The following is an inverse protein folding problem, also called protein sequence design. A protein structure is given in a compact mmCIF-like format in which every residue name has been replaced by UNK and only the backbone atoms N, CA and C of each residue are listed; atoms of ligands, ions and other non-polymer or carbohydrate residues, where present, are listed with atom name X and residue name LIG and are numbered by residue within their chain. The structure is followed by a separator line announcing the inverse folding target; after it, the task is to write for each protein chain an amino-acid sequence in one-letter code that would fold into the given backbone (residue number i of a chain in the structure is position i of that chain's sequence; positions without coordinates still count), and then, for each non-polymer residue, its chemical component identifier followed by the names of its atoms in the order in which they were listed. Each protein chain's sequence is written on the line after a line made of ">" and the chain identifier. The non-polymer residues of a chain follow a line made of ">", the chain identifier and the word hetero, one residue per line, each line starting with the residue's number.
data_IF_974620121194
#
_entry.id   IF_974620121194
#
_cell.length_a   1.000
_cell.length_b   1.000
_cell.length_c   1.000
_cell.angle_alpha   90.00
_cell.angle_beta   90.00
_cell.angle_gamma   90.00
#
_symmetry.space_group_name_H-M   'P 1'
#
loop_
_entity.id
_entity.type
_entity.pdbx_description
1 polymer ?
#
# COMPACT_ATOMS: atom_id res chain seq x y z
N UNK A 1 -3.11 -23.02 19.79
CA UNK A 1 -3.66 -22.49 19.03
C UNK A 1 -3.95 -20.57 18.43
N UNK A 2 -2.70 -19.89 18.83
CA UNK A 2 -2.20 -18.46 18.20
C UNK A 2 -2.76 -18.50 16.86
N UNK A 3 -2.80 -19.53 15.82
CA UNK A 3 -3.04 -19.07 14.44
C UNK A 3 -4.05 -18.67 14.09
N UNK A 4 -5.16 -19.35 15.02
CA UNK A 4 -6.88 -18.90 14.72
C UNK A 4 -6.98 -17.53 15.10
N UNK A 5 -6.41 -16.77 16.27
CA UNK A 5 -6.61 -15.50 16.55
C UNK A 5 -6.19 -14.67 15.42
N UNK A 6 -4.64 -14.95 14.30
CA UNK A 6 -3.76 -14.09 13.48
C UNK A 6 -4.89 -13.74 12.44
N UNK A 7 -6.37 -14.84 11.91
CA UNK A 7 -6.91 -14.82 10.62
C UNK A 7 -8.01 -14.78 10.79
N UNK A 8 -8.98 -14.77 11.90
CA UNK A 8 -9.99 -13.80 11.92
C UNK A 8 -9.99 -12.61 12.28
N UNK A 9 -8.65 -12.05 12.26
CA UNK A 9 -8.35 -10.50 12.43
C UNK A 9 -8.20 -9.83 11.34
N UNK A 10 -7.75 -10.72 9.98
CA UNK A 10 -8.30 -10.22 8.48
C UNK A 10 -9.44 -10.43 7.89
N UNK A 11 -10.62 -11.17 9.11
CA UNK A 11 -11.64 -11.54 8.93
C UNK A 11 -13.18 -10.59 9.16
N UNK A 12 -12.61 -9.89 9.74
CA UNK A 12 -13.10 -8.68 10.66
C UNK A 12 -12.51 -7.38 9.92
N UNK A 13 -11.56 -7.13 9.71
CA UNK A 13 -10.21 -6.11 8.97
C UNK A 13 -10.49 -6.80 7.37
N UNK A 14 -11.02 -6.10 6.79
CA UNK A 14 -10.76 -6.27 5.09
C UNK A 14 -10.59 -5.27 4.45
N UNK A 15 -8.99 -4.89 4.78
CA UNK A 15 -8.20 -4.25 4.62
C UNK A 15 -7.41 -4.78 3.12
N UNK A 16 -7.82 -4.90 1.93
CA UNK A 16 -6.49 -4.56 1.42
C UNK A 16 -6.22 -3.20 1.49
N UNK A 17 -4.53 -3.38 1.34
CA UNK A 17 -3.96 -1.74 1.93
C UNK A 17 -4.32 -0.53 1.07
N UNK A 18 -5.25 -0.86 0.07
CA UNK A 18 -5.93 0.22 -0.73
C UNK A 18 -7.01 0.96 0.60
N UNK A 19 -7.68 0.14 1.55
CA UNK A 19 -8.50 0.68 2.69
C UNK A 19 -7.60 1.25 3.39
N UNK A 20 -6.75 1.39 3.85
CA UNK A 20 -5.41 1.92 4.80
C UNK A 20 -5.16 3.58 4.33
N UNK A 21 -5.19 4.00 3.13
CA UNK A 21 -4.74 4.99 2.27
C UNK A 21 -5.50 5.40 1.83
N UNK A 22 -6.63 5.09 1.21
CA UNK A 22 -8.00 5.90 1.08
C UNK A 22 -8.70 5.78 1.84
N UNK A 23 -9.24 6.68 2.92
CA UNK A 23 -10.39 6.33 3.85
C UNK A 23 -11.68 6.44 2.87
N UNK A 24 -12.05 6.03 1.56
CA UNK A 24 -13.15 5.97 0.53
C UNK A 24 -13.55 4.57 1.35
N UNK A 25 -12.85 3.36 1.19
CA UNK A 25 -13.67 2.15 1.61
C UNK A 25 -14.48 2.18 2.89
N UNK A 26 -13.76 2.68 3.81
CA UNK A 26 -14.44 2.67 5.35
C UNK A 26 -16.06 3.60 5.06
N UNK A 27 -16.00 4.65 4.49
CA UNK A 27 -17.62 5.50 4.12
C UNK A 27 -18.60 4.82 3.09
N UNK A 28 -17.93 3.28 2.70
CA UNK A 28 -19.31 2.39 2.20
C UNK A 28 -19.44 1.07 2.78
N UNK A 29 -18.52 0.84 3.83
CA UNK A 29 -19.02 -0.21 4.69
C UNK A 29 -19.40 0.32 6.10
N UNK A 30 -19.32 1.67 6.50
CA UNK A 30 -19.82 2.39 7.62
C UNK A 30 -21.42 2.48 7.19
N UNK A 31 -21.69 2.93 6.12
CA UNK A 31 -22.97 3.00 5.52
C UNK A 31 -23.81 1.88 5.11
N UNK A 32 -23.10 0.86 4.76
CA UNK A 32 -24.06 -0.32 5.43
C UNK A 32 -24.12 -1.31 6.08
N UNK A 33 -24.03 -0.68 7.61
CA UNK A 33 -24.29 -1.05 8.96
C UNK A 33 -25.32 0.24 9.41
N UNK A 34 -25.65 1.36 8.99
CA UNK A 34 -26.30 1.93 9.50
C UNK A 34 -27.15 2.79 8.19
N UNK A 35 -28.49 2.74 8.31
CA UNK A 35 -29.51 3.66 7.47
C UNK A 35 -30.43 2.44 6.40
N UNK A 36 -31.26 1.87 7.01
CA UNK A 36 -32.47 1.84 6.59
C UNK A 36 -33.34 2.73 6.55
N UNK A 37 -33.24 3.76 5.55
CA UNK A 37 -34.16 4.69 5.14
C UNK A 37 -34.05 5.55 3.76
N UNK A 38 -34.58 5.39 2.99
CA UNK A 38 -34.11 5.79 1.80
C UNK A 38 -35.11 7.94 1.39
N UNK A 39 -33.91 8.74 1.85
CA UNK A 39 -34.04 10.20 1.62
C UNK A 39 -32.65 10.43 1.36
N UNK A 40 -32.09 10.59 0.00
CA UNK A 40 -31.89 11.75 -0.67
C UNK A 40 -30.75 11.47 -1.60
N UNK A 41 -31.85 12.26 -2.78
CA UNK A 41 -31.25 11.74 -4.76
C UNK A 41 -31.66 13.44 -5.04
N UNK A 42 -30.29 14.02 -5.09
CA UNK A 42 -30.26 15.42 -5.65
C UNK A 42 -29.04 15.52 -6.49
N UNK A 43 -28.61 15.01 -7.59
CA UNK A 43 -28.39 16.04 -9.28
C UNK A 43 -27.06 16.92 -9.26
N UNK A 44 -26.21 16.12 -10.32
CA UNK A 44 -25.06 16.55 -10.56
C UNK A 44 -25.48 17.60 -12.29
N UNK A 45 -25.74 18.80 -12.59
CA UNK A 45 -25.21 19.22 -13.33
C UNK A 45 -24.44 20.54 -13.58
N UNK A 46 -23.47 20.89 -14.12
CA UNK A 46 -23.09 21.79 -15.06
C UNK A 46 -22.98 23.27 -14.51
N UNK A 47 -21.37 23.40 -14.54
CA UNK A 47 -21.02 25.10 -14.75
C UNK A 47 -19.93 25.28 -15.84
N UNK A 48 -20.26 25.91 -16.83
CA UNK A 48 -18.94 26.06 -18.12
C UNK A 48 -18.72 27.82 -17.60
N UNK A 49 -18.07 27.95 -18.23
CA UNK A 49 -17.29 29.32 -19.11
C UNK A 49 -17.42 30.44 -17.83
N UNK A 50 -16.19 31.13 -18.08
CA UNK A 50 -15.65 32.56 -17.79
C UNK A 50 -13.96 32.60 -17.99
N UNK A 51 -13.18 33.72 -18.87
CA UNK A 51 -13.62 34.56 -20.23
C UNK A 51 -12.15 34.59 -20.19
N UNK A 52 -11.86 35.16 -21.45
CA UNK A 52 -10.54 35.91 -22.43
C UNK A 52 -10.55 37.24 -21.40
N UNK A 53 -9.01 37.49 -21.57
CA UNK A 53 -8.32 38.61 -21.66
C UNK A 53 -6.78 39.08 -22.00
N UNK A 54 -6.54 39.58 -23.02
CA UNK A 54 -5.27 39.43 -23.11
C UNK A 54 -4.04 40.24 -22.37
N UNK A 55 -2.31 39.85 -22.47
CA UNK A 55 -1.67 40.45 -22.75
C UNK A 55 -0.09 39.53 -23.50
N UNK A 56 0.23 39.89 -24.54
CA UNK A 56 1.59 39.67 -25.12
C UNK A 56 2.44 40.84 -25.20
N UNK A 57 4.01 40.32 -25.53
CA UNK A 57 5.09 41.18 -25.78
C UNK A 57 6.50 41.13 -24.34
N UNK A 58 7.33 40.96 -24.48
CA UNK A 58 8.39 40.67 -25.86
C UNK A 58 9.77 40.56 -24.62
N UNK A 59 9.83 39.34 -25.21
CA UNK A 59 11.90 39.01 -26.12
C UNK A 59 12.87 39.85 -24.99
N UNK A 60 13.60 39.35 -25.10
CA UNK A 60 15.41 39.75 -25.06
C UNK A 60 16.25 40.16 -23.34
N UNK A 61 16.87 39.34 -23.01
CA UNK A 61 18.01 39.95 -21.93
C UNK A 61 18.67 38.72 -21.83
N UNK A 62 19.58 38.41 -22.58
CA UNK A 62 20.41 37.27 -22.83
C UNK A 62 21.98 38.13 -21.61
N UNK A 63 21.65 37.52 -20.57
CA UNK A 63 23.19 38.11 -19.63
C UNK A 63 23.81 36.17 -19.56
N UNK A 64 25.45 36.14 -19.97
CA UNK A 64 26.08 34.96 -19.67
C UNK A 64 26.06 34.86 -18.16
N UNK A 65 26.28 34.28 -17.22
CA UNK A 65 26.92 34.12 -15.99
C UNK A 65 28.11 33.08 -16.46
N UNK A 66 29.51 33.12 -16.22
CA UNK A 66 30.07 31.61 -16.26
C UNK A 66 30.37 31.33 -15.02
N UNK A 67 30.41 29.53 -14.84
CA UNK A 67 30.96 29.31 -13.51
C UNK A 67 31.74 27.94 -14.41
N UNK A 68 32.88 27.93 -13.71
CA UNK A 68 34.36 27.15 -13.87
C UNK A 68 33.87 25.66 -13.55
N UNK A 69 34.67 24.80 -13.92
CA UNK A 69 35.08 23.61 -13.87
C UNK A 69 34.51 22.94 -12.68
N UNK A 70 33.60 21.44 -12.86
CA UNK A 70 33.95 19.74 -12.81
C UNK A 70 34.42 19.47 -11.38
N UNK A 71 32.77 19.54 -10.57
CA UNK A 71 32.59 18.62 -9.52
C UNK A 71 31.46 18.09 -10.42
N UNK A 72 31.59 16.47 -10.60
CA UNK A 72 30.01 15.76 -11.07
C UNK A 72 28.70 16.18 -10.14
N UNK A 73 28.09 16.90 -11.06
CA UNK A 73 26.62 17.63 -10.88
C UNK A 73 25.73 16.00 -10.22
N UNK A 74 25.52 16.09 -8.82
CA UNK A 74 23.93 15.64 -8.81
C UNK A 74 22.94 16.36 -9.83
N UNK A 75 21.66 15.73 -10.39
CA UNK A 75 21.20 16.60 -11.33
C UNK A 75 20.62 17.57 -10.32
N UNK A 76 20.65 19.18 -10.73
CA UNK A 76 20.64 20.30 -10.48
C UNK A 76 19.01 20.79 -10.17
N UNK A 77 17.96 19.62 -11.07
CA UNK A 77 16.86 19.32 -11.12
C UNK A 77 16.38 18.92 -10.71
N UNK A 78 16.65 17.66 -10.15
CA UNK A 78 16.09 16.16 -9.30
C UNK A 78 15.64 17.03 -8.37
N UNK A 79 14.42 16.71 -7.64
CA UNK A 79 13.11 17.60 -6.90
C UNK A 79 12.49 15.88 -6.59
N UNK A 80 11.92 15.98 -5.06
CA UNK A 80 10.73 15.05 -4.54
C UNK A 80 9.80 15.79 -5.05
N UNK A 81 9.21 15.33 -6.06
CA UNK A 81 7.74 15.92 -5.73
C UNK A 81 6.31 15.43 -5.32
N UNK A 82 5.20 15.97 -5.40
CA UNK A 82 4.39 15.61 -4.44
C UNK A 82 3.22 14.40 -5.38
N UNK A 83 3.59 14.22 -6.37
CA UNK A 83 3.28 12.84 -7.17
C UNK A 83 4.36 11.82 -6.48
N UNK A 84 5.69 11.93 -6.73
CA UNK A 84 6.57 11.20 -6.03
C UNK A 84 6.40 10.17 -4.66
N UNK A 85 6.19 11.47 -3.97
CA UNK A 85 5.57 11.11 -2.50
C UNK A 85 4.30 10.39 -2.62
N UNK A 86 3.35 10.65 -3.23
CA UNK A 86 2.09 9.76 -3.52
C UNK A 86 2.27 8.20 -3.92
N UNK A 87 3.34 7.96 -5.13
CA UNK A 87 3.32 7.09 -4.90
C UNK A 87 4.44 6.01 -4.15
N UNK A 88 4.98 6.82 -3.50
CA UNK A 88 5.81 5.80 -2.63
C UNK A 88 5.03 5.72 -1.39
N UNK A 89 3.92 6.37 -1.03
CA UNK A 89 2.66 6.29 -0.01
C UNK A 89 1.62 5.10 -0.56
N UNK A 90 1.13 5.19 -1.38
CA UNK A 90 0.53 4.58 -2.36
C UNK A 90 0.44 3.05 -2.84
N UNK A 91 1.90 2.65 -2.88
CA UNK A 91 2.43 1.32 -3.68
C UNK A 91 2.04 0.21 -3.09
N UNK A 92 1.54 0.28 -1.42
CA UNK A 92 0.97 -1.33 -0.69
C UNK A 92 -0.47 -1.30 -1.24
N UNK A 93 -1.08 -0.16 -2.07
CA UNK A 93 -2.35 -0.45 -3.06
C UNK A 93 -2.61 -1.39 -3.44
N UNK A 94 -1.40 -1.16 -4.49
CA UNK A 94 -1.32 -2.24 -5.19
C UNK A 94 -0.99 -3.70 -5.13
N UNK A 95 0.32 -3.79 -4.11
CA UNK A 95 -0.07 -5.47 -3.91
C UNK A 95 -0.90 -5.91 -2.95
N UNK A 96 -1.11 -4.87 -2.62
CA UNK A 96 -2.70 -5.68 -1.35
C UNK A 96 -3.99 -6.21 -2.58
N UNK A 97 -4.51 -6.12 -3.45
CA UNK A 97 -4.73 -6.52 -4.49
C UNK A 97 -4.38 -8.64 -3.95
N UNK A 98 -3.20 -9.03 -4.17
CA UNK A 98 -2.87 -10.40 -4.01
C UNK A 98 -3.49 -11.26 -2.81
N UNK A 99 -3.16 -9.75 -1.80
CA UNK A 99 -3.29 -9.78 -0.13
C UNK A 99 -4.50 -10.72 -0.02
N UNK A 100 -5.51 -9.95 -0.71
CA UNK A 100 -7.22 -10.44 -0.80
C UNK A 100 -7.34 -12.13 -0.89
N UNK A 101 -6.39 -12.02 -1.97
CA UNK A 101 -6.50 -13.51 -2.59
C UNK A 101 -5.68 -14.92 -1.73
N UNK A 102 -5.45 -14.43 -0.93
CA UNK A 102 -4.60 -15.39 0.08
C UNK A 102 -5.52 -15.49 1.52
N UNK A 103 -6.34 -14.53 2.12
CA UNK A 103 -6.80 -14.35 2.78
C UNK A 103 -8.32 -15.54 2.31
N UNK A 104 -9.05 -15.17 1.27
CA UNK A 104 -10.14 -15.82 0.89
C UNK A 104 -9.87 -17.81 0.80
N UNK A 105 -8.46 -17.72 0.14
CA UNK A 105 -8.37 -19.18 -0.29
C UNK A 105 -8.00 -19.71 1.26
N UNK A 106 -8.00 -18.80 1.98
CA UNK A 106 -7.32 -19.82 3.64
C UNK A 106 -8.85 -19.78 4.47
N UNK A 107 -9.42 -18.87 4.24
CA UNK A 107 -10.98 -18.80 4.69
C UNK A 107 -11.99 -20.31 4.02
N UNK A 108 -11.29 -20.59 2.61
CA UNK A 108 -12.61 -21.48 2.29
C UNK A 108 -11.87 -23.24 2.66
N UNK A 109 -10.29 -22.77 3.15
CA UNK A 109 -10.23 -23.98 3.81
C UNK A 109 -10.54 -24.58 5.26
N UNK A 110 -11.22 -23.67 6.04
CA UNK A 110 -11.93 -23.89 6.85
C UNK A 110 -13.73 -24.26 6.85
N UNK A 111 -14.18 -24.04 5.90
CA UNK A 111 -15.13 -23.91 5.11
C UNK A 111 -15.53 -25.76 4.95
N UNK A 112 -13.97 -26.46 4.18
CA UNK A 112 -14.05 -27.70 3.72
C UNK A 112 -13.43 -29.04 4.27
N UNK A 113 -13.50 -29.90 4.95
CA UNK A 113 -13.13 -31.14 5.34
C UNK A 113 -11.27 -31.21 5.49
N UNK A 114 -11.26 -31.56 6.59
CA UNK A 114 -10.83 -32.57 7.17
C UNK A 114 -10.81 -33.81 6.34
N UNK A 115 -10.95 -33.80 5.04
CA UNK A 115 -11.10 -35.36 4.04
C UNK A 115 -11.34 -35.12 3.01
N UNK A 116 -10.40 -33.72 2.31
CA UNK A 116 -9.84 -34.26 0.61
C UNK A 116 -8.57 -33.47 0.22
N UNK A 117 -7.50 -33.93 0.17
CA UNK A 117 -6.20 -33.58 -0.33
C UNK A 117 -6.29 -32.99 -1.24
N UNK A 118 -7.60 -32.88 -1.82
CA UNK A 118 -7.63 -32.16 -3.45
C UNK A 118 -8.86 -31.74 -3.47
N UNK A 119 -9.36 -30.45 -3.33
CA UNK A 119 -10.65 -29.41 -3.24
C UNK A 119 -10.79 -28.79 -4.31
N UNK A 120 -11.42 -29.11 -5.15
CA UNK A 120 -12.12 -28.67 -6.21
C UNK A 120 -13.27 -27.52 -5.73
N UNK A 121 -12.43 -26.50 -4.60
CA UNK A 121 -13.66 -25.86 -3.57
C UNK A 121 -14.48 -24.89 -4.48
N UNK A 122 -14.06 -24.51 -5.89
CA UNK A 122 -15.03 -23.65 -6.51
C UNK A 122 -14.21 -24.52 -8.00
N UNK A 123 -15.29 -23.56 -9.45
CA UNK A 123 -15.38 -24.14 -10.73
C UNK A 123 -14.18 -23.64 -11.15
N UNK A 124 -13.83 -22.23 -10.43
CA UNK A 124 -12.64 -21.35 -10.97
C UNK A 124 -11.10 -21.93 -10.62
N UNK A 125 -10.88 -22.23 -9.41
CA UNK A 125 -9.70 -22.92 -9.40
C UNK A 125 -8.98 -24.35 -8.46
N UNK A 126 -8.44 -24.47 -8.81
CA UNK A 126 -7.63 -25.82 -8.12
C UNK A 126 -6.63 -25.54 -7.01
N UNK A 127 -6.88 -26.30 -5.92
CA UNK A 127 -6.04 -25.83 -4.83
C UNK A 127 -5.49 -27.38 -3.91
N UNK A 128 -4.18 -27.44 -3.96
CA UNK A 128 -3.51 -28.77 -2.82
C UNK A 128 -3.07 -28.45 -1.85
N UNK A 129 -3.75 -28.86 -0.30
CA UNK A 129 -3.58 -28.07 0.99
C UNK A 129 -2.29 -29.27 1.22
N UNK A 130 -1.44 -28.72 2.32
CA UNK A 130 -0.40 -29.43 3.32
C UNK A 130 -0.25 -28.99 4.71
N UNK A 131 0.57 -29.92 5.29
CA UNK A 131 0.53 -29.28 6.29
C UNK A 131 1.68 -27.78 6.68
N UNK A 132 2.50 -28.07 5.51
CA UNK A 132 3.30 -26.71 5.49
C UNK A 132 3.23 -25.90 4.31
N UNK A 133 1.89 -25.81 4.05
CA UNK A 133 1.47 -24.06 3.01
C UNK A 133 0.25 -25.20 2.31
N UNK A 134 -0.20 -24.74 1.14
CA UNK A 134 -0.85 -24.93 -0.08
C UNK A 134 -0.36 -23.92 -1.49
N UNK A 135 -1.03 -24.77 -2.68
CA UNK A 135 -0.33 -24.21 -3.86
C UNK A 135 -2.43 -24.09 -4.62
N UNK A 136 -2.56 -22.99 -4.65
CA UNK A 136 -3.84 -22.63 -5.97
C UNK A 136 -3.09 -22.46 -7.19
N UNK A 137 -4.04 -22.83 -8.12
CA UNK A 137 -4.22 -22.27 -9.59
C UNK A 137 -5.41 -22.29 -9.98
N UNK A 138 -5.34 -20.72 -10.52
CA UNK A 138 -6.61 -20.01 -10.88
C UNK A 138 -6.54 -19.86 -13.01
N UNK A 139 -7.55 -20.68 -13.18
CA UNK A 139 -7.69 -20.29 -14.66
C UNK A 139 -9.34 -19.60 -14.94
N UNK A 140 -9.50 -18.19 -15.16
CA UNK A 140 -9.94 -17.41 -15.11
C UNK A 140 -11.06 -17.49 -13.85
N UNK A 141 -10.70 -16.97 -12.69
CA UNK A 141 -11.66 -16.98 -11.69
C UNK A 141 -12.12 -15.94 -10.83
N UNK A 142 -13.17 -15.56 -11.14
CA UNK A 142 -13.73 -14.26 -10.27
C UNK A 142 -14.02 -14.09 -8.71
N UNK A 143 -12.64 -13.96 -7.73
CA UNK A 143 -12.84 -14.13 -6.08
C UNK A 143 -13.77 -12.96 -5.67
N UNK A 144 -15.19 -13.24 -5.12
CA UNK A 144 -15.63 -12.53 -4.01
C UNK A 144 -15.73 -11.15 -4.81
N UNK A 145 -16.23 -10.83 -5.73
CA UNK A 145 -16.03 -9.35 -6.82
C UNK A 145 -14.51 -8.90 -7.10
N UNK A 146 -13.33 -9.15 -7.33
CA UNK A 146 -12.53 -8.87 -7.77
C UNK A 146 -12.53 -9.22 -8.86
N UNK A 147 -11.59 -8.60 -9.96
CA UNK A 147 -11.27 -9.11 -11.05
C UNK A 147 -10.97 -10.31 -11.70
N UNK A 148 -11.15 -10.90 -12.52
CA UNK A 148 -10.44 -12.15 -13.25
C UNK A 148 -8.85 -12.23 -12.46
N UNK A 149 -9.08 -13.41 -11.50
CA UNK A 149 -7.67 -13.88 -11.27
C UNK A 149 -7.08 -15.20 -12.18
N UNK A 150 -5.91 -15.11 -12.41
CA UNK A 150 -5.21 -16.01 -13.41
C UNK A 150 -4.06 -16.47 -12.71
N UNK A 151 -3.16 -17.54 -13.01
CA UNK A 151 -2.33 -17.79 -12.48
C UNK A 151 -2.02 -18.63 -11.20
N UNK A 152 -0.71 -18.91 -10.74
CA UNK A 152 -0.25 -19.76 -9.53
C UNK A 152 0.37 -19.17 -8.16
N UNK A 153 -0.67 -19.36 -7.05
CA UNK A 153 -0.36 -18.83 -5.73
C UNK A 153 0.25 -19.52 -5.05
N UNK A 154 1.37 -19.57 -4.53
CA UNK A 154 2.10 -20.80 -3.68
C UNK A 154 2.63 -20.40 -2.69
N UNK A 155 1.62 -20.49 -1.01
CA UNK A 155 1.95 -20.42 0.01
C UNK A 155 2.49 -21.50 1.15
N UNK A 156 3.49 -21.23 1.64
CA UNK A 156 4.79 -22.02 2.35
C UNK A 156 4.48 -21.32 4.19
N UNK A 157 4.13 -21.85 4.92
CA UNK A 157 4.03 -22.02 6.36
C UNK A 157 5.23 -21.68 7.22
N UNK A 158 5.71 -21.08 7.54
CA UNK A 158 6.96 -20.88 8.77
C UNK A 158 7.03 -22.24 9.47
N UNK A 159 7.87 -22.60 9.56
CA UNK A 159 8.07 -23.55 10.84
C UNK A 159 8.74 -23.63 11.86
N UNK A 160 8.38 -23.22 12.78
CA UNK A 160 9.11 -22.75 14.28
C UNK A 160 9.01 -21.10 14.88
N UNK A 161 8.55 -21.30 16.02
CA UNK A 161 8.34 -20.67 16.91
C UNK A 161 6.82 -20.07 17.22
N UNK A 162 6.66 -19.66 18.32
CA UNK A 162 4.69 -19.48 18.88
C UNK A 162 4.07 -18.15 17.71
N UNK A 163 4.92 -17.69 16.91
CA UNK A 163 3.99 -16.60 15.98
C UNK A 163 4.33 -17.39 14.46
N UNK A 164 2.68 -16.96 14.14
CA UNK A 164 2.30 -17.22 12.93
C UNK A 164 3.38 -16.68 11.75
N UNK A 165 3.64 -17.35 10.58
CA UNK A 165 4.16 -16.68 9.41
C UNK A 165 4.20 -17.66 8.29
N UNK A 166 4.17 -17.01 7.07
CA UNK A 166 4.10 -17.29 5.73
C UNK A 166 4.56 -16.86 4.97
N UNK A 167 5.16 -17.40 3.37
CA UNK A 167 5.42 -16.51 2.45
C UNK A 167 4.78 -17.25 1.18
N UNK A 168 4.20 -16.08 0.44
CA UNK A 168 3.18 -16.55 -0.92
C UNK A 168 4.75 -16.08 -1.90
N UNK A 169 4.14 -16.81 -2.73
CA UNK A 169 4.88 -16.72 -4.26
C UNK A 169 4.47 -16.56 -5.16
N UNK A 170 3.88 -15.84 -6.43
CA UNK A 170 3.19 -15.43 -7.46
C UNK A 170 3.63 -15.74 -8.27
N UNK A 171 3.10 -16.98 -9.22
CA UNK A 171 3.83 -17.39 -10.33
C UNK A 171 2.99 -16.82 -12.01
N UNK A 172 3.51 -16.23 -12.72
CA UNK A 172 2.40 -15.65 -13.43
C UNK A 172 0.69 -15.59 -13.24
N UNK A 173 0.90 -14.75 -12.02
CA UNK A 173 -0.24 -14.24 -11.03
C UNK A 173 -1.16 -13.38 -11.64
N UNK A 174 -2.12 -12.76 -12.03
CA UNK A 174 -2.83 -11.74 -12.74
C UNK A 174 -3.70 -11.99 -11.61
N UNK A 175 -4.40 -10.48 -11.47
CA UNK A 175 -5.65 -9.97 -10.98
C UNK A 175 -6.62 -8.87 -11.94
N UNK A 176 -7.12 -9.20 -12.59
CA UNK A 176 -7.28 -8.53 -14.24
C UNK A 176 -6.76 -8.21 -15.37
N UNK A 177 -5.95 -6.69 -15.31
CA UNK A 177 -4.55 -6.43 -16.34
C UNK A 177 -3.81 -6.31 -15.34
N UNK A 178 -3.43 -6.74 -13.95
CA UNK A 178 -2.06 -6.43 -14.05
C UNK A 178 -1.98 -7.74 -13.27
N UNK A 179 -0.24 -7.86 -13.49
CA UNK A 179 0.51 -9.00 -13.41
C UNK A 179 1.32 -8.91 -12.32
N UNK A 180 0.99 -9.60 -11.73
CA UNK A 180 2.00 -9.96 -9.97
C UNK A 180 3.20 -11.09 -10.23
N UNK A 181 4.43 -10.48 -9.83
CA UNK A 181 5.38 -11.96 -9.63
C UNK A 181 6.57 -11.68 -8.65
N UNK A 182 6.42 -12.31 -8.15
CA UNK A 182 7.73 -12.65 -6.89
C UNK A 182 7.14 -13.13 -5.63
N UNK A 183 7.66 -12.72 -4.55
CA UNK A 183 7.44 -13.61 -3.31
C UNK A 183 7.07 -12.16 -2.62
N UNK A 184 6.26 -12.46 -1.31
CA UNK A 184 6.33 -11.59 0.18
C UNK A 184 5.84 -12.83 1.36
N UNK A 185 6.86 -12.02 2.14
CA UNK A 185 7.08 -13.14 3.44
C UNK A 185 6.05 -12.01 4.69
N UNK A 186 4.74 -12.97 5.51
CA UNK A 186 4.42 -12.36 6.51
C UNK A 186 4.94 -13.10 7.48
N UNK A 187 5.71 -12.42 8.50
CA UNK A 187 5.51 -12.37 10.12
C UNK A 187 4.79 -11.72 11.44
N UNK A 188 3.59 -12.36 11.96
CA UNK A 188 2.98 -11.70 13.16
C UNK A 188 3.72 -11.78 14.33
N UNK A 189 3.78 -10.53 15.20
CA UNK A 189 4.53 -10.65 16.49
C UNK A 189 3.73 -11.38 17.16
N UNK A 190 3.76 -12.56 17.56
CA UNK A 190 3.08 -13.21 18.88
C UNK A 190 3.11 -12.31 20.40
N UNK A 191 3.81 -11.52 20.26
CA UNK A 191 4.27 -10.35 21.91
C UNK A 191 3.17 -9.36 21.81
N UNK A 192 1.97 -9.67 20.98
CA UNK A 192 1.48 -8.24 20.95
C UNK A 192 0.41 -8.30 22.09
N UNK A 193 0.36 -7.21 22.51
CA UNK A 193 -0.66 -6.55 23.57
C UNK A 193 -2.01 -7.11 23.83
N UNK A 194 -3.46 -7.22 24.33
CA UNK A 194 -4.44 -7.66 23.85
C UNK A 194 -4.96 -6.96 23.21
N UNK A 195 -5.14 -5.83 23.24
CA UNK A 195 -5.50 -5.17 21.86
C UNK A 195 -4.35 -4.24 21.10
N UNK A 196 -3.22 -4.77 20.62
CA UNK A 196 -2.55 -4.64 19.51
C UNK A 196 -1.84 -5.85 18.36
N UNK A 197 -1.80 -5.22 17.55
CA UNK A 197 -0.76 -6.83 16.72
C UNK A 197 0.09 -5.82 15.53
N UNK A 198 1.24 -6.84 15.63
CA UNK A 198 2.09 -6.21 14.86
C UNK A 198 2.18 -7.27 13.63
N UNK A 199 2.80 -6.79 12.17
CA UNK A 199 3.06 -7.62 11.78
C UNK A 199 3.90 -7.05 10.85
N UNK A 200 5.06 -8.20 10.18
CA UNK A 200 6.69 -7.62 9.32
C UNK A 200 5.49 -8.25 8.21
N UNK A 201 5.84 -7.85 7.10
CA UNK A 201 6.20 -8.12 5.81
C UNK A 201 7.09 -7.76 5.11
N UNK A 202 7.82 -8.93 4.14
CA UNK A 202 8.82 -8.44 3.52
C UNK A 202 8.73 -8.79 2.00
N UNK A 203 8.94 -7.72 1.07
CA UNK A 203 8.52 -7.75 -0.41
C UNK A 203 9.55 -8.09 -1.21
N UNK A 204 9.74 -8.86 -2.10
CA UNK A 204 10.74 -9.34 -3.29
C UNK A 204 9.84 -9.48 -4.53
N UNK A 205 9.01 -8.18 -4.73
CA UNK A 205 8.09 -7.76 -6.24
C UNK A 205 8.15 -7.11 -7.25
N UNK A 206 7.38 -7.76 -8.83
CA UNK A 206 7.34 -7.04 -9.43
C UNK A 206 5.93 -6.96 -9.82
N UNK A 207 5.33 -5.76 -10.30
CA UNK A 207 3.78 -5.59 -10.67
C UNK A 207 4.21 -5.04 -11.97
N UNK A 208 3.49 -5.63 -13.32
CA UNK A 208 3.29 -4.46 -14.31
C UNK A 208 1.60 -4.23 -14.11
N UNK A 209 1.25 -3.14 -14.15
CA UNK A 209 -0.25 -3.06 -14.37
C UNK A 209 -0.81 -2.67 -15.76
N UNK A 210 -2.18 -2.55 -16.13
CA UNK A 210 -2.42 -2.82 -17.38
C UNK A 210 -2.29 -1.71 -18.01
N UNK A 211 -1.68 -0.80 -18.03
CA UNK A 211 -0.89 0.20 -19.17
C UNK A 211 0.37 0.01 -19.19
N UNK A 212 1.00 -1.02 -19.01
CA UNK A 212 2.33 -1.72 -19.17
C UNK A 212 3.77 -0.98 -18.01
N UNK A 213 3.07 0.06 -17.34
CA UNK A 213 3.63 0.65 -16.31
C UNK A 213 4.51 -0.71 -15.14
N UNK A 214 5.63 -0.75 -15.18
CA UNK A 214 6.43 -1.47 -14.15
C UNK A 214 6.83 -1.12 -12.38
N UNK A 215 6.17 -1.70 -11.47
CA UNK A 215 6.64 -1.12 -9.81
C UNK A 215 7.52 -2.31 -9.59
N UNK A 216 8.81 -2.19 -9.42
CA UNK A 216 9.48 -2.97 -8.17
C UNK A 216 9.71 -2.74 -7.19
N UNK A 217 9.13 -3.75 -6.19
CA UNK A 217 9.03 -3.36 -4.59
C UNK A 217 10.00 -4.24 -3.92
N UNK A 218 11.09 -3.98 -3.31
CA UNK A 218 11.90 -4.92 -2.27
C UNK A 218 12.12 -3.73 -1.26
N UNK A 219 11.91 -5.18 -0.13
CA UNK A 219 12.44 -4.54 1.30
C UNK A 219 11.22 -4.76 2.44
N UNK A 220 11.56 -4.79 3.39
CA UNK A 220 10.78 -5.35 4.85
C UNK A 220 10.18 -3.62 5.56
N UNK A 221 8.40 -4.30 5.44
CA UNK A 221 7.52 -2.90 6.18
C UNK A 221 7.35 -3.67 7.49
N UNK A 222 7.28 -3.34 8.65
CA UNK A 222 6.72 -3.43 10.10
C UNK A 222 5.32 -2.75 10.30
N UNK A 223 4.23 -3.07 10.37
CA UNK A 223 2.97 -2.40 10.50
C UNK A 223 2.32 -2.93 11.58
N UNK A 224 2.43 -1.97 12.62
CA UNK A 224 1.91 -1.80 13.85
C UNK A 224 0.05 -1.15 13.98
N UNK A 225 -0.52 -1.96 15.07
CA UNK A 225 -1.94 -1.76 14.81
C UNK A 225 -2.30 -1.14 16.74
N UNK A 226 -2.85 -0.01 17.12
CA UNK A 226 -3.49 -0.06 18.25
C UNK A 226 -5.26 0.00 18.00
N UNK A 227 -5.93 -0.69 18.93
CA UNK A 227 -6.96 -0.47 18.51
C UNK A 227 -7.26 0.55 20.03
N UNK A 228 -8.44 1.40 19.88
CA UNK A 228 -8.72 2.53 20.58
C UNK A 228 -10.36 2.19 20.86
N UNK A 229 -10.94 3.27 21.90
CA UNK A 229 -12.30 2.57 21.55
C UNK A 229 -12.82 3.78 21.10
N UNK A 230 -12.55 4.55 19.60
CA UNK A 230 -12.86 5.15 19.04
C UNK A 230 -11.85 4.84 17.81
N UNK A 231 -12.38 5.71 16.69
CA UNK A 231 -11.42 5.53 15.20
C UNK A 231 -10.47 6.39 15.29
N UNK A 232 -10.72 7.71 15.81
CA UNK A 232 -9.75 9.07 16.61
C UNK A 232 -8.35 8.07 17.49
N UNK A 233 -9.07 7.19 18.18
CA UNK A 233 -7.91 6.61 19.40
C UNK A 233 -6.85 5.25 19.01
N UNK A 234 -7.68 4.86 17.58
CA UNK A 234 -7.57 3.75 16.47
C UNK A 234 -6.15 4.06 15.99
N UNK A 235 -5.21 3.34 16.13
CA UNK A 235 -3.90 3.74 15.66
C UNK A 235 -2.86 2.94 15.23
N UNK A 236 -2.68 3.19 13.81
CA UNK A 236 -1.78 2.73 12.91
C UNK A 236 -0.20 3.26 12.86
N UNK A 237 0.57 2.40 12.69
CA UNK A 237 1.73 2.59 12.47
C UNK A 237 2.69 1.62 11.47
N UNK A 238 4.04 2.37 10.91
CA UNK A 238 4.47 1.91 9.68
C UNK A 238 6.26 2.62 9.96
N UNK A 239 6.80 1.55 10.06
CA UNK A 239 8.45 1.09 9.83
C UNK A 239 8.84 0.10 8.96
N UNK A 240 10.22 -0.01 8.99
CA UNK A 240 11.22 -0.51 7.69
C UNK A 240 12.05 0.62 6.90
N UNK A 241 12.29 -0.38 5.84
CA UNK A 241 13.04 0.09 4.89
C UNK A 241 12.74 -0.51 3.47
N UNK A 242 12.61 -0.06 2.70
CA UNK A 242 12.22 -0.35 1.10
C UNK A 242 12.34 0.09 0.42
N UNK A 243 12.59 -0.22 -1.38
CA UNK A 243 12.84 0.21 -2.25
C UNK A 243 12.31 0.43 -3.77
N UNK A 244 11.34 0.82 -3.99
CA UNK A 244 10.68 1.38 -4.70
C UNK A 244 11.52 1.55 -6.15
N UNK A 245 10.71 1.01 -7.43
CA UNK A 245 11.27 1.48 -9.05
C UNK A 245 9.87 1.59 -9.82
N UNK A 246 9.70 2.54 -10.26
CA UNK A 246 8.54 3.33 -10.89
C UNK A 246 9.13 3.94 -12.12
N UNK A 247 8.65 3.88 -12.98
CA UNK A 247 8.64 4.62 -14.24
C UNK A 247 10.22 5.13 -14.70
N UNK A 248 11.66 3.77 -14.09
CA UNK A 248 12.80 4.47 -14.17
C UNK A 248 13.20 5.44 -13.15
N UNK A 249 12.15 5.67 -12.64
CA UNK A 249 12.89 6.59 -10.78
C UNK A 249 13.11 5.27 -9.65
N UNK A 250 14.14 5.06 -8.97
CA UNK A 250 14.20 4.44 -7.89
C UNK A 250 14.38 5.40 -6.51
N UNK A 251 13.27 5.18 -5.69
CA UNK A 251 13.53 5.30 -4.08
C UNK A 251 13.59 4.53 -3.44
N UNK A 252 14.64 4.63 -2.53
CA UNK A 252 15.05 4.29 -1.20
C UNK A 252 14.40 4.77 -0.01
N UNK A 253 13.52 3.99 0.54
CA UNK A 253 12.73 4.56 1.85
C UNK A 253 13.16 4.10 3.19
N UNK A 254 13.46 4.89 4.05
CA UNK A 254 13.85 4.31 5.14
C UNK A 254 13.39 5.07 6.30
N UNK A 255 12.39 4.76 6.82
CA UNK A 255 11.50 5.41 8.04
C UNK A 255 12.90 5.37 9.61
N UNK A 256 12.80 6.45 9.40
CA UNK A 256 13.67 6.95 10.92
C UNK A 256 12.89 7.39 12.40
N UNK A 257 11.36 8.11 12.36
CA UNK A 257 10.80 8.50 13.10
C UNK A 257 9.69 7.01 12.83
N UNK A 258 8.75 6.47 14.01
CA UNK A 258 7.43 5.78 13.37
C UNK A 258 6.97 6.76 12.98
N UNK A 259 5.85 6.28 11.76
CA UNK A 259 4.89 7.02 10.85
C UNK A 259 3.86 6.51 11.57
N UNK A 260 3.22 7.38 11.69
CA UNK A 260 1.65 6.93 12.56
C UNK A 260 0.93 7.71 12.10
N UNK A 261 -0.82 7.20 11.96
CA UNK A 261 -1.87 7.47 11.54
C UNK A 261 -3.26 7.47 12.57
N UNK A 262 -4.40 7.73 12.16
CA UNK A 262 -5.55 6.96 12.93
C UNK A 262 -6.41 6.89 11.90
N UNK A 263 -7.55 5.73 12.11
CA UNK A 263 -8.45 5.21 11.16
C UNK A 263 -9.60 6.34 11.25
N UNK A 264 -9.56 7.99 11.99
CA UNK A 264 -10.73 9.31 11.78
C UNK A 264 -9.88 9.98 10.51
N UNK A 265 -8.74 10.13 10.35
CA UNK A 265 -7.94 10.96 9.27
C UNK A 265 -7.23 10.19 8.57
N UNK A 266 -7.24 10.32 6.79
CA UNK A 266 -7.01 10.11 5.63
C UNK A 266 -5.36 10.17 5.33
N UNK A 267 -4.71 10.81 6.61
CA UNK A 267 -3.02 11.15 6.37
C UNK A 267 -2.51 10.44 7.46
N UNK A 268 -0.79 10.53 7.49
CA UNK A 268 0.31 10.00 8.15
C UNK A 268 0.03 11.59 8.98
N UNK A 269 -0.45 11.59 10.25
CA UNK A 269 -0.61 12.42 11.57
C UNK A 269 1.24 12.45 12.00
N UNK A 270 1.84 11.74 12.19
CA UNK A 270 3.31 12.26 12.72
C UNK A 270 4.44 11.46 12.07
N UNK A 271 5.43 11.02 12.93
CA UNK A 271 6.84 10.28 11.87
C UNK A 271 7.51 11.11 10.84
N UNK A 272 8.65 10.51 10.58
CA UNK A 272 9.15 10.85 9.65
C UNK A 272 10.24 9.82 9.11
N UNK A 273 10.28 10.10 7.60
CA UNK A 273 11.05 9.08 6.74
C UNK A 273 12.18 9.68 5.55
N UNK A 274 13.55 8.86 5.48
CA UNK A 274 14.22 9.46 4.43
C UNK A 274 13.80 8.75 3.49
N UNK A 275 14.11 9.41 2.50
CA UNK A 275 13.76 9.56 0.45
C UNK A 275 15.13 9.45 -0.10
N UNK A 276 15.75 9.03 -0.34
CA UNK A 276 16.63 8.67 -1.47
C UNK A 276 15.92 8.17 -2.80
N UNK A 277 15.81 9.48 -3.85
CA UNK A 277 15.16 9.56 -5.15
C UNK A 277 16.39 9.45 -6.03
N UNK A 278 16.53 8.56 -6.77
CA UNK A 278 18.14 8.47 -7.73
C UNK A 278 19.12 9.11 -7.65
N UNK A 279 19.46 9.16 -6.17
CA UNK A 279 20.98 9.96 -5.03
C UNK A 279 20.36 11.32 -4.44
N UNK A 280 19.41 12.08 -4.90
CA UNK A 280 18.68 13.30 -4.00
C UNK A 280 17.79 12.08 -2.68
N UNK A 281 18.81 12.50 -1.76
CA UNK A 281 18.10 12.40 0.13
C UNK A 281 17.61 13.19 0.47
N UNK A 282 16.37 13.30 0.69
CA UNK A 282 15.41 14.07 1.58
C UNK A 282 15.11 13.65 2.26
N UNK A 283 14.50 14.69 4.12
CA UNK A 283 13.46 13.94 4.80
C UNK A 283 12.41 14.48 4.64
N UNK A 284 11.31 13.59 4.77
CA UNK A 284 9.66 13.66 4.68
C UNK A 284 9.13 13.78 6.33
N UNK A 285 8.77 14.46 6.97
CA UNK A 285 7.73 14.48 7.89
C UNK A 285 6.11 14.95 7.80
N UNK A 286 5.61 14.10 8.60
CA UNK A 286 4.18 14.20 8.53
C UNK A 286 3.70 15.02 9.82
N UNK A 287 3.75 15.84 10.20
CA UNK A 287 3.63 16.56 11.30
C UNK A 287 3.56 16.08 12.71
N UNK A 288 2.93 16.39 13.61
CA UNK A 288 2.81 16.85 15.23
C UNK A 288 2.32 15.83 15.66
N UNK A 289 1.07 14.86 15.13
CA UNK A 289 -0.18 14.18 15.91
C UNK A 289 -1.58 15.07 14.98
N UNK A 290 -1.77 16.16 14.53
CA UNK A 290 -2.69 17.18 14.13
C UNK A 290 -3.08 16.48 12.54
N UNK A 291 -4.07 16.51 12.40
CA UNK A 291 -4.85 15.26 11.12
C UNK A 291 -4.85 17.03 10.02
N UNK A 292 -3.95 16.85 9.59
CA UNK A 292 -3.97 17.64 8.46
C UNK A 292 -3.05 16.72 7.06
N UNK A 293 -3.78 17.35 5.93
CA UNK A 293 -3.01 16.72 4.64
C UNK A 293 -1.47 17.18 3.90
N UNK A 294 -0.64 17.40 5.01
CA UNK A 294 0.63 18.04 5.14
C UNK A 294 1.68 17.13 5.24
N UNK A 295 3.02 17.48 4.25
CA UNK A 295 3.96 16.71 4.79
C UNK A 295 5.14 17.61 4.80
N UNK A 296 5.85 17.82 5.56
CA UNK A 296 6.95 18.80 5.29
C UNK A 296 8.58 18.20 4.54
N UNK A 297 8.57 18.47 3.61
CA UNK A 297 10.33 17.77 2.83
C UNK A 297 11.39 18.56 3.24
N UNK A 298 12.39 18.00 3.94
CA UNK A 298 13.49 19.04 3.97
C UNK A 298 14.87 18.31 3.29
N UNK A 299 15.59 19.16 2.59
CA UNK A 299 16.27 18.64 1.59
C UNK A 299 17.80 19.17 1.85
N UNK A 300 18.88 18.63 1.45
CA UNK A 300 20.05 18.38 2.01
C UNK A 300 20.74 19.72 2.70
N UNK A 301 20.00 20.56 1.75
CA UNK A 301 20.35 21.98 2.23
C UNK A 301 19.83 23.10 3.34
N UNK A 302 19.02 22.09 3.74
CA UNK A 302 18.10 22.99 4.91
C UNK A 302 17.27 23.45 4.28
N UNK A 303 16.53 23.53 3.48
CA UNK A 303 15.79 24.20 2.42
C UNK A 303 14.09 23.03 3.00
N UNK A 304 13.50 23.91 3.06
CA UNK A 304 11.93 23.15 3.62
C UNK A 304 10.71 23.66 2.45
N UNK A 305 10.41 22.84 2.30
CA UNK A 305 9.11 22.66 1.16
C UNK A 305 7.55 21.83 2.01
N UNK A 306 6.26 23.00 2.26
CA UNK A 306 5.57 21.98 2.40
C UNK A 306 4.80 21.72 1.26
N UNK A 307 4.20 19.92 1.12
CA UNK A 307 3.32 19.74 0.41
C UNK A 307 2.23 19.36 0.46
N UNK A 308 1.37 19.30 0.16
CA UNK A 308 -0.44 18.49 0.31
C UNK A 308 -0.60 17.20 -0.44
N UNK A 309 -1.11 16.25 1.11
CA UNK A 309 -1.36 15.14 0.69
C UNK A 309 -2.44 14.92 0.14
N UNK A 310 -2.82 16.06 -0.90
CA UNK A 310 -4.17 15.95 -1.52
C UNK A 310 -4.41 15.93 -2.95
N UNK A 311 -5.20 15.43 -3.64
CA UNK A 311 -5.82 15.51 -5.08
C UNK A 311 -5.76 17.19 -5.81
#
# INVERSE_FOLDING_TARGET
>A
MPELKFLLFFNDFNWGFDVMWKGKILKTEALRLGEYNPKYKSNMNRITRMNRSFILFGIIGLFLASCSEDGKSIGVDEELTQSDLKVILETDDISGIADSVISELYMNNDISAKSAKSAKLSECYEATYSDTGFTATFDNCVLNGTENVNGTLTVVYGIGEESGSYTATYTDFYVGSIKISGSRSFVLDSSSEENSFVFTVTSDMTVVMGDESIVVENGTKTVGFTFGDSLETSIFSIDGNWTLQVDGDTYKVAVGTILEGNLSCGYLTSGQMSVDKNGLMVMVGFGDGSCDDMATITYPNGATEDISLKD
#
